data_IF_802389787058
#
_entry.id   IF_802389787058
#
_cell.length_a   1.000
_cell.length_b   1.000
_cell.length_c   1.000
_cell.angle_alpha   90.00
_cell.angle_beta   90.00
_cell.angle_gamma   90.00
#
_symmetry.space_group_name_H-M   'P 1'
#
loop_
_entity.id
_entity.type
_entity.pdbx_description
1 polymer ?
#
# COMPACT_ATOMS: atom_id res chain seq x y z
N UNK A 1 18.00 10.89 10.30
CA UNK A 1 16.86 10.24 10.11
C UNK A 1 15.60 9.88 11.32
N UNK A 2 14.34 10.54 11.37
CA UNK A 2 13.63 9.91 12.37
C UNK A 2 13.36 8.51 12.74
N UNK A 3 13.68 8.00 11.08
CA UNK A 3 13.69 6.04 11.31
C UNK A 3 14.95 5.82 11.47
N UNK A 4 15.16 4.68 12.29
CA UNK A 4 16.43 3.91 12.92
C UNK A 4 16.74 3.07 12.30
N UNK A 5 15.65 2.38 11.80
CA UNK A 5 15.52 0.78 11.91
C UNK A 5 14.43 0.46 11.24
N UNK A 6 13.81 -0.51 10.40
CA UNK A 6 12.02 -1.34 9.66
C UNK A 6 12.65 -2.59 9.56
N UNK A 7 12.12 -3.90 10.61
CA UNK A 7 12.08 -4.99 9.95
C UNK A 7 10.75 -5.14 9.65
N UNK A 8 10.58 -6.50 9.31
CA UNK A 8 9.32 -6.91 8.68
C UNK A 8 8.89 -8.87 8.89
N UNK A 9 8.28 -9.34 9.06
CA UNK A 9 8.02 -10.61 9.26
C UNK A 9 6.32 -11.10 8.80
N UNK A 10 6.09 -11.89 7.49
CA UNK A 10 4.75 -12.29 7.20
C UNK A 10 4.99 -13.65 7.67
N UNK A 11 3.43 -14.15 8.60
CA UNK A 11 2.90 -15.89 8.60
C UNK A 11 1.99 -15.95 8.18
N UNK A 12 1.56 -16.76 7.85
CA UNK A 12 -0.06 -17.59 7.22
C UNK A 12 -0.84 -17.59 8.55
N UNK A 13 -1.99 -17.39 8.49
CA UNK A 13 -2.84 -17.36 9.21
C UNK A 13 -4.53 -18.07 8.88
N UNK A 14 -4.89 -19.12 9.81
CA UNK A 14 -5.71 -19.62 9.26
C UNK A 14 -5.35 -20.63 8.25
N UNK A 15 -6.03 -20.92 7.13
CA UNK A 15 -5.49 -21.21 5.79
C UNK A 15 -4.27 -21.09 4.86
N UNK A 16 -3.95 -21.14 4.31
CA UNK A 16 -2.27 -20.92 3.42
C UNK A 16 -2.67 -19.79 2.38
N UNK A 17 -3.93 -19.85 2.20
CA UNK A 17 -4.55 -18.16 1.32
C UNK A 17 -4.58 -17.06 2.60
N UNK A 18 -4.56 -16.70 3.48
CA UNK A 18 -4.61 -15.70 4.46
C UNK A 18 -3.20 -15.12 5.50
N UNK A 19 -2.81 -14.19 5.02
CA UNK A 19 -1.15 -13.85 5.73
C UNK A 19 -1.41 -12.60 6.47
N UNK A 20 -0.56 -12.37 7.52
CA UNK A 20 -0.41 -11.46 8.66
C UNK A 20 0.49 -11.11 8.33
N UNK A 21 1.13 -9.37 8.58
CA UNK A 21 1.96 -9.11 8.25
C UNK A 21 2.87 -8.05 9.20
N UNK A 22 3.53 -8.14 10.25
CA UNK A 22 4.35 -7.57 11.31
C UNK A 22 5.52 -6.51 10.71
N UNK A 23 5.10 -5.67 11.29
CA UNK A 23 5.97 -4.15 11.16
C UNK A 23 6.64 -4.07 12.47
N UNK A 24 8.27 -3.79 12.40
CA UNK A 24 8.82 -3.18 13.83
C UNK A 24 9.58 -2.49 12.95
N UNK A 25 8.81 -0.71 13.52
CA UNK A 25 9.34 0.42 13.26
C UNK A 25 10.02 1.15 14.07
N UNK A 26 11.51 1.07 14.57
CA UNK A 26 12.24 2.12 15.40
C UNK A 26 12.38 3.61 14.79
N UNK A 27 12.27 4.53 15.85
CA UNK A 27 12.19 5.52 15.65
C UNK A 27 13.23 6.05 16.78
N UNK A 28 13.66 7.67 16.38
CA UNK A 28 14.82 8.05 17.10
C UNK A 28 13.78 9.33 18.35
N UNK A 29 12.39 8.63 18.53
CA UNK A 29 11.41 10.04 19.13
C UNK A 29 11.07 11.20 18.35
N UNK A 30 11.67 12.09 17.39
CA UNK A 30 10.96 12.81 16.65
C UNK A 30 10.01 12.67 16.00
N UNK A 31 9.35 11.71 15.37
CA UNK A 31 8.59 10.48 15.14
C UNK A 31 8.16 9.63 15.62
N UNK A 32 6.98 9.06 15.85
CA UNK A 32 6.02 8.01 16.39
C UNK A 32 6.35 6.97 15.25
N UNK A 33 6.59 5.54 16.01
CA UNK A 33 6.29 4.87 14.52
C UNK A 33 4.97 4.80 13.85
N UNK A 34 3.78 4.93 13.91
CA UNK A 34 2.98 5.44 13.63
C UNK A 34 3.00 6.24 12.24
N UNK A 35 3.28 7.36 12.91
CA UNK A 35 3.26 8.85 12.45
C UNK A 35 4.45 8.49 11.14
N UNK A 36 5.47 7.75 11.37
CA UNK A 36 6.20 7.20 10.51
C UNK A 36 5.94 6.15 9.25
N UNK A 37 5.35 5.44 9.41
CA UNK A 37 3.99 4.30 8.60
C UNK A 37 3.26 5.03 7.86
N UNK A 38 2.58 6.40 8.28
CA UNK A 38 1.78 6.93 7.78
C UNK A 38 2.08 8.11 6.50
N UNK A 39 3.28 8.57 6.89
CA UNK A 39 3.65 9.59 5.87
C UNK A 39 5.21 8.42 5.04
N UNK A 40 4.94 7.59 5.64
CA UNK A 40 5.54 6.56 4.45
C UNK A 40 4.64 5.88 3.57
N UNK A 41 3.58 5.85 3.68
CA UNK A 41 2.24 4.76 2.88
C UNK A 41 2.17 6.43 1.77
N UNK A 42 1.92 7.27 2.51
CA UNK A 42 1.29 8.87 1.71
C UNK A 42 2.60 9.22 0.58
N UNK A 43 3.63 8.71 0.72
CA UNK A 43 5.05 8.98 0.02
C UNK A 43 4.74 7.54 -0.99
N UNK A 44 4.57 6.55 -0.62
CA UNK A 44 4.45 5.59 -1.37
C UNK A 44 3.00 5.57 -2.39
N UNK A 45 2.02 6.19 -2.06
CA UNK A 45 0.76 6.35 -2.94
C UNK A 45 1.11 7.63 -4.17
N UNK A 46 1.90 8.84 -3.39
CA UNK A 46 1.96 9.71 -4.25
C UNK A 46 2.99 9.48 -5.34
N UNK A 47 3.82 8.82 -5.15
CA UNK A 47 4.67 7.75 -5.85
C UNK A 47 3.96 7.20 -7.19
N UNK A 48 3.05 6.26 -6.81
CA UNK A 48 2.41 5.59 -7.68
C UNK A 48 1.49 6.28 -8.45
N UNK A 49 0.93 7.21 -8.07
CA UNK A 49 -0.30 8.18 -8.98
C UNK A 49 0.35 8.75 -9.98
N UNK A 50 1.27 8.95 -10.60
CA UNK A 50 1.53 9.27 -12.57
C UNK A 50 1.62 8.20 -12.93
N UNK A 51 2.12 6.65 -12.39
CA UNK A 51 1.35 5.20 -12.75
C UNK A 51 0.25 4.85 -13.36
N UNK A 52 -1.03 5.11 -12.02
CA UNK A 52 -2.19 5.25 -12.46
C UNK A 52 -2.65 6.10 -13.40
N UNK A 53 -2.63 7.08 -13.52
CA UNK A 53 -3.01 8.24 -14.30
C UNK A 53 -2.22 8.23 -16.30
N UNK A 54 -1.16 7.99 -16.58
CA UNK A 54 -0.75 7.07 -17.27
C UNK A 54 -1.74 6.08 -17.63
N UNK A 55 -1.71 5.22 -17.13
CA UNK A 55 -2.89 3.71 -17.45
C UNK A 55 -4.12 3.80 -18.14
N UNK A 56 -5.06 4.98 -17.48
CA UNK A 56 -5.91 5.55 -17.50
C UNK A 56 -6.02 6.28 -18.79
N UNK A 57 -5.06 7.30 -18.89
CA UNK A 57 -4.72 7.86 -19.94
C UNK A 57 -3.91 6.71 -21.45
N UNK A 58 -3.22 5.91 -21.29
CA UNK A 58 -2.55 4.55 -22.33
C UNK A 58 -3.87 3.39 -22.52
N UNK A 59 -4.95 3.59 -21.66
CA UNK A 59 -5.94 2.68 -22.40
C UNK A 59 -7.10 3.64 -23.51
N UNK A 60 -7.31 4.47 -22.96
CA UNK A 60 -7.52 5.70 -24.11
C UNK A 60 -6.58 5.54 -25.58
N UNK A 61 -5.19 5.80 -25.44
CA UNK A 61 -4.44 6.08 -26.20
C UNK A 61 -4.11 4.55 -26.88
N UNK A 62 -4.49 3.55 -26.31
CA UNK A 62 -3.94 2.06 -26.86
C UNK A 62 -4.56 1.91 -28.50
N UNK A 63 -5.79 2.28 -27.96
CA UNK A 63 -6.89 2.53 -29.55
C UNK A 63 -6.46 3.53 -30.62
N UNK A 64 -5.63 4.35 -30.19
CA UNK A 64 -5.06 5.45 -31.08
C UNK A 64 -3.05 4.84 -31.24
N UNK A 65 -2.73 3.67 -31.82
CA UNK A 65 -1.54 3.59 -32.87
C UNK A 65 -0.39 3.25 -31.83
N UNK A 66 0.36 2.69 -31.54
CA UNK A 66 1.71 2.09 -31.52
C UNK A 66 2.49 3.10 -29.98
N UNK A 67 2.18 2.70 -28.96
CA UNK A 67 3.36 3.00 -27.41
C UNK A 67 3.27 1.35 -27.15
N UNK A 68 4.40 1.06 -27.10
CA UNK A 68 4.61 0.02 -25.91
C UNK A 68 4.26 0.36 -24.95
N UNK A 69 2.85 -0.54 -24.32
CA UNK A 69 1.85 -0.42 -23.57
C UNK A 69 3.11 -1.48 -22.09
N UNK A 70 3.30 -0.43 -21.41
CA UNK A 70 3.56 -1.17 -19.60
C UNK A 70 2.79 -1.66 -19.37
N UNK A 71 3.09 -3.32 -18.62
CA UNK A 71 2.13 -3.33 -18.20
C UNK A 71 1.10 -3.56 -17.13
N UNK A 72 -0.31 -3.22 -17.68
CA UNK A 72 -1.48 -3.06 -16.70
C UNK A 72 -1.28 -2.56 -15.72
N UNK A 73 -1.67 -1.64 -14.36
CA UNK A 73 -1.25 -1.96 -13.29
C UNK A 73 -3.05 -2.62 -12.82
N UNK A 74 -3.56 -3.85 -13.12
CA UNK A 74 -4.49 -4.02 -12.94
C UNK A 74 -4.93 -3.88 -10.88
N UNK A 75 -4.07 -3.99 -10.68
CA UNK A 75 -4.52 -3.96 -9.78
C UNK A 75 -5.00 -2.23 -9.12
N UNK A 76 -5.21 -1.34 -9.41
CA UNK A 76 -5.69 -0.12 -9.80
C UNK A 76 -7.04 -0.29 -10.10
N UNK A 77 -8.09 -0.63 -10.89
CA UNK A 77 -9.25 -0.81 -10.72
C UNK A 77 -9.93 -2.10 -9.72
N UNK A 78 -9.54 -2.62 -9.49
CA UNK A 78 -9.12 -4.07 -8.69
C UNK A 78 -9.04 -3.38 -6.77
N UNK A 79 -8.35 -2.41 -6.69
CA UNK A 79 -8.00 -1.50 -5.51
C UNK A 79 -8.99 -0.55 -5.01
N UNK A 80 -9.81 0.74 -6.41
CA UNK A 80 -10.70 1.36 -5.98
C UNK A 80 -11.92 0.94 -5.77
N UNK A 81 -12.12 -0.56 -6.57
CA UNK A 81 -13.43 -1.17 -6.40
C UNK A 81 -13.59 -1.94 -4.77
N UNK A 82 -12.09 -2.52 -4.75
CA UNK A 82 -11.76 -2.95 -3.06
C UNK A 82 -11.90 -1.48 -2.29
N UNK A 83 -11.29 -0.14 -2.50
CA UNK A 83 -11.37 0.73 -1.13
C UNK A 83 -12.92 0.78 -0.82
N UNK A 84 -13.84 0.75 -2.34
CA UNK A 84 -15.42 1.51 -2.11
C UNK A 84 -15.86 0.04 -1.32
N UNK A 85 -16.10 -1.10 -1.92
CA UNK A 85 -16.19 -2.23 -1.27
C UNK A 85 -15.85 -2.30 0.18
N UNK A 86 -14.70 -2.59 0.65
CA UNK A 86 -13.45 -2.82 1.91
C UNK A 86 -13.88 -1.61 2.82
N UNK A 87 -14.16 -0.14 2.09
CA UNK A 87 -13.69 0.66 3.62
C UNK A 87 -14.76 -0.24 4.62
N UNK A 88 -16.24 -0.05 4.63
CA UNK A 88 -16.67 -1.21 5.57
C UNK A 88 -16.40 -2.09 6.46
N UNK A 89 -15.19 -3.04 5.81
CA UNK A 89 -14.99 -4.38 6.30
C UNK A 89 -13.18 -4.49 6.20
N UNK A 90 -12.57 -3.53 5.44
CA UNK A 90 -10.90 -3.59 6.21
C UNK A 90 -10.88 -2.35 7.32
N UNK A 91 -11.31 -1.85 7.71
CA UNK A 91 -11.19 -1.28 8.72
C UNK A 91 -11.36 -2.51 10.38
N UNK A 92 -11.94 -2.90 9.71
CA UNK A 92 -12.57 -4.45 11.07
C UNK A 92 -10.64 -5.31 10.49
N UNK A 93 -10.21 -5.46 10.36
CA UNK A 93 -9.09 -6.87 9.72
C UNK A 93 -7.93 -6.19 10.01
N UNK A 94 -7.87 -4.53 9.98
CA UNK A 94 -6.20 -3.93 10.51
C UNK A 94 -6.22 -3.94 11.86
N UNK A 95 -5.58 -4.88 12.53
CA UNK A 95 -5.19 -4.06 13.82
C UNK A 95 -3.94 -3.49 14.22
N UNK A 96 -3.86 -2.55 15.09
CA UNK A 96 -2.81 -2.12 14.44
C UNK A 96 -2.24 -2.51 16.50
N UNK A 97 -1.70 -2.74 17.39
CA UNK A 97 -0.82 -3.77 18.09
C UNK A 97 0.03 -2.50 18.45
N UNK A 98 0.39 -1.55 19.51
CA UNK A 98 1.40 -0.85 19.89
C UNK A 98 1.67 -1.24 21.46
N UNK A 99 2.80 -1.71 21.12
CA UNK A 99 3.60 -2.31 22.40
C UNK A 99 3.94 -0.96 23.00
N UNK A 100 3.69 -0.93 24.66
CA UNK A 100 3.48 0.23 24.94
C UNK A 100 4.50 -0.10 26.35
N UNK A 101 5.72 0.01 25.99
CA UNK A 101 6.86 0.20 27.30
C UNK A 101 6.75 1.44 28.11
#
# INVERSE_FOLDING_TARGET
MPVQNANHSIHSYGNEKQEILFLEIWTNGSLTPKEALHESARILIDFFIPFFQMEEENLYLADAKHTIPLPPLIFYNKVTTLIKKKKKLSLKLIFIDQLEF
#
